data_IF_575922219802
#
_entry.id   IF_575922219802
#
_cell.length_a   1.000
_cell.length_b   1.000
_cell.length_c   1.000
_cell.angle_alpha   90.00
_cell.angle_beta   90.00
_cell.angle_gamma   90.00
#
_symmetry.space_group_name_H-M   'P 1'
#
loop_
_entity.id
_entity.type
_entity.pdbx_description
1 polymer ?
#
# COMPACT_ATOMS: atom_id res chain seq x y z
N UNK A 1 -9.66 6.29 -1.38
CA UNK A 1 -8.53 6.00 -2.62
C UNK A 1 -7.76 4.63 -2.70
N UNK A 2 -7.12 4.58 -3.67
CA UNK A 2 -6.36 3.29 -3.62
C UNK A 2 -5.36 3.04 -3.10
N UNK A 3 -5.35 1.94 -2.24
CA UNK A 3 -4.24 1.71 -0.78
C UNK A 3 -3.90 -0.24 -1.88
N UNK A 4 -2.68 -0.05 -1.66
CA UNK A 4 -1.48 -0.79 -1.91
C UNK A 4 -1.14 -1.61 -0.40
N UNK A 5 -0.75 -2.99 -0.23
CA UNK A 5 -0.62 -3.76 0.90
C UNK A 5 0.30 -4.53 0.64
N UNK A 6 1.65 -4.84 0.78
CA UNK A 6 2.94 -5.58 0.12
C UNK A 6 3.52 -6.35 1.36
N UNK A 7 3.45 -7.64 1.20
CA UNK A 7 3.29 -8.47 2.21
C UNK A 7 2.09 -8.87 3.04
N UNK A 8 2.76 -9.69 4.27
CA UNK A 8 1.63 -10.35 5.02
C UNK A 8 1.04 -11.71 4.70
N UNK A 9 -0.07 -12.09 5.20
CA UNK A 9 -0.34 -13.31 4.42
C UNK A 9 -1.78 -13.16 4.25
N UNK A 10 -1.90 -14.14 3.13
CA UNK A 10 -3.06 -14.03 1.89
C UNK A 10 -4.46 -13.86 3.05
N UNK A 11 -4.71 -14.59 4.24
CA UNK A 11 -5.89 -14.75 5.05
C UNK A 11 -6.11 -13.47 5.55
N UNK A 12 -5.26 -12.80 5.70
CA UNK A 12 -6.28 -11.46 6.32
C UNK A 12 -5.95 -10.24 5.15
N UNK A 13 -6.00 -10.59 3.60
CA UNK A 13 -5.96 -9.62 2.63
C UNK A 13 -7.61 -8.85 2.37
N UNK A 14 -8.10 -10.27 2.81
CA UNK A 14 -9.59 -9.90 2.37
C UNK A 14 -10.37 -9.30 3.53
N UNK A 15 -9.76 -9.39 4.90
CA UNK A 15 -10.13 -8.14 5.84
C UNK A 15 -10.33 -6.75 5.74
N UNK A 16 -8.87 -6.39 5.37
CA UNK A 16 -8.33 -5.50 5.00
C UNK A 16 -8.65 -4.88 3.60
N UNK A 17 -9.54 -5.13 2.79
CA UNK A 17 -9.69 -5.10 1.73
C UNK A 17 -11.35 -4.29 1.99
N UNK A 18 -12.35 -5.68 3.30
CA UNK A 18 -13.26 -5.00 3.57
C UNK A 18 -13.53 -4.09 4.14
N UNK A 19 -12.51 -3.69 5.02
CA UNK A 19 -12.45 -2.13 5.79
C UNK A 19 -12.04 -1.08 4.95
N UNK A 20 -11.33 -1.63 4.04
CA UNK A 20 -11.33 -0.19 2.95
C UNK A 20 -12.25 0.57 2.36
N UNK A 21 -12.72 -0.80 2.13
CA UNK A 21 -14.51 -0.86 0.94
C UNK A 21 -15.36 0.08 2.21
N UNK A 22 -15.47 -0.52 2.98
CA UNK A 22 -16.37 0.23 4.13
C UNK A 22 -16.23 2.11 4.32
N UNK A 23 -14.72 1.89 4.21
CA UNK A 23 -14.28 3.75 4.36
C UNK A 23 -14.34 4.16 3.02
N UNK A 24 -14.98 3.34 1.80
CA UNK A 24 -15.17 4.35 0.35
C UNK A 24 -13.59 4.05 -0.51
N UNK A 25 -13.00 3.50 0.06
CA UNK A 25 -11.59 3.22 -0.70
C UNK A 25 -11.16 1.66 -0.84
N UNK A 26 -10.52 1.73 -2.03
CA UNK A 26 -10.00 0.17 -2.70
C UNK A 26 -8.91 -0.12 -2.36
N UNK A 27 -8.51 -1.40 -2.04
CA UNK A 27 -7.59 -2.07 -1.49
C UNK A 27 -6.95 -3.26 -2.17
N UNK A 28 -5.86 -3.13 -2.79
CA UNK A 28 -5.13 -4.41 -3.31
C UNK A 28 -3.93 -4.47 -2.21
N UNK A 29 -3.37 -6.48 -2.26
CA UNK A 29 -2.53 -6.66 -1.79
C UNK A 29 -1.56 -7.53 -2.81
N UNK A 30 0.28 -7.58 -2.55
CA UNK A 30 0.82 -8.54 -2.58
C UNK A 30 1.51 -9.17 -2.04
N UNK A 31 1.86 -10.58 -1.98
CA UNK A 31 2.29 -11.35 -1.25
C UNK A 31 3.42 -10.59 -0.58
N UNK A 32 4.21 -10.32 -1.23
CA UNK A 32 5.88 -9.77 -1.24
C UNK A 32 6.72 -10.90 -1.79
N UNK A 33 6.52 -11.95 -2.48
CA UNK A 33 7.18 -12.70 -3.45
C UNK A 33 7.02 -11.98 -4.62
N UNK A 34 8.93 -11.57 -4.60
CA UNK A 34 9.66 -11.34 -5.98
C UNK A 34 10.85 -12.24 -6.26
N UNK A 35 9.96 -12.88 -7.57
CA UNK A 35 10.77 -14.10 -7.88
C UNK A 35 11.00 -14.37 -9.52
N UNK A 36 11.57 -13.16 -10.00
CA UNK A 36 11.51 -13.19 -11.35
C UNK A 36 10.48 -11.32 -11.96
N UNK A 37 10.84 -11.58 -13.29
CA UNK A 37 9.85 -10.16 -13.85
C UNK A 37 9.07 -10.13 -13.97
N UNK A 38 8.48 -11.10 -13.89
CA UNK A 38 6.34 -11.20 -13.85
C UNK A 38 6.17 -10.41 -12.63
N UNK A 39 6.95 -10.85 -11.44
CA UNK A 39 6.49 -10.60 -10.16
C UNK A 39 6.76 -9.08 -10.03
N UNK A 40 7.76 -8.90 -10.17
CA UNK A 40 8.45 -7.58 -10.03
C UNK A 40 7.63 -6.27 -10.69
N UNK A 41 6.99 -6.76 -12.41
CA UNK A 41 6.41 -6.01 -13.13
C UNK A 41 4.79 -5.63 -12.49
N UNK A 42 4.42 -6.89 -11.49
CA UNK A 42 3.42 -6.83 -10.80
C UNK A 42 3.23 -6.08 -9.98
N UNK A 43 4.37 -6.11 -8.85
CA UNK A 43 4.72 -5.11 -7.90
C UNK A 43 4.81 -3.56 -8.45
N UNK A 44 5.34 -3.36 -9.28
CA UNK A 44 5.34 -1.86 -9.37
C UNK A 44 4.19 -1.36 -10.55
N UNK A 45 3.23 -2.24 -11.19
CA UNK A 45 2.16 -1.40 -11.29
C UNK A 45 1.01 -1.49 -10.11
N UNK A 46 1.16 -2.28 -9.38
CA UNK A 46 0.29 -2.12 -8.00
C UNK A 46 0.79 -0.61 -7.31
N UNK A 47 1.99 -0.91 -7.42
CA UNK A 47 2.54 0.52 -6.72
C UNK A 47 2.14 1.68 -7.58
N UNK A 48 2.24 2.08 -8.62
CA UNK A 48 2.27 3.04 -9.79
C UNK A 48 0.51 3.43 -9.48
N UNK A 49 -0.69 2.37 -10.02
CA UNK A 49 -1.39 2.56 -9.44
C UNK A 49 -2.47 3.11 -8.32
N UNK A 50 -1.37 2.82 -7.21
CA UNK A 50 -1.94 3.54 -5.57
C UNK A 50 -1.67 4.72 -4.89
N UNK A 51 -2.53 4.72 -4.41
CA UNK A 51 -2.38 6.42 -3.65
C UNK A 51 -1.63 6.33 -2.51
N UNK A 52 -1.95 5.30 -1.75
CA UNK A 52 -1.27 5.16 -0.65
C UNK A 52 -0.25 3.71 -0.34
N UNK A 53 0.83 3.37 0.11
CA UNK A 53 1.68 1.99 -0.06
C UNK A 53 1.66 1.62 1.43
N UNK A 54 1.21 0.34 1.48
CA UNK A 54 1.98 -0.44 3.01
C UNK A 54 3.13 -1.43 3.02
N UNK A 55 3.85 -1.32 3.60
CA UNK A 55 4.81 -2.15 3.45
C UNK A 55 5.13 -2.85 4.61
N UNK A 56 4.43 -4.49 5.03
CA UNK A 56 4.97 -4.61 5.91
C UNK A 56 6.17 -5.24 6.37
N UNK A 57 6.67 -5.36 7.16
CA UNK A 57 8.13 -6.07 7.12
C UNK A 57 8.23 -7.54 8.21
N UNK A 58 7.20 -7.67 8.51
CA UNK A 58 6.94 -8.96 9.72
C UNK A 58 6.96 -9.84 8.65
N UNK A 59 6.22 -10.28 7.84
CA UNK A 59 5.99 -11.01 6.43
C UNK A 59 5.94 -10.88 5.15
N UNK A 60 7.53 -10.57 4.61
CA UNK A 60 7.55 -10.30 3.45
C UNK A 60 9.21 -10.38 3.19
N UNK A 61 9.22 -10.67 1.51
CA UNK A 61 10.57 -10.65 1.28
C UNK A 61 11.72 -9.66 1.53
N UNK A 62 12.99 -9.23 1.70
CA UNK A 62 13.64 -8.09 1.32
C UNK A 62 13.89 -7.54 0.58
N UNK A 63 13.95 -8.20 -1.08
CA UNK A 63 13.84 -7.68 -2.00
C UNK A 63 12.41 -7.26 -2.39
N UNK A 64 11.53 -7.83 -1.79
CA UNK A 64 9.89 -6.78 -2.26
C UNK A 64 10.04 -5.91 -1.11
N UNK A 65 10.28 -5.29 -0.01
CA UNK A 65 10.91 -4.37 0.42
C UNK A 65 11.49 -3.17 -0.17
N UNK A 66 12.56 -3.40 -1.01
CA UNK A 66 13.28 -2.38 -1.60
C UNK A 66 13.20 -2.03 -2.63
N UNK A 67 12.21 -3.45 -3.51
CA UNK A 67 11.44 -3.00 -4.72
C UNK A 67 10.26 -1.74 -4.80
N UNK A 68 9.57 -2.16 -3.65
CA UNK A 68 8.41 -1.08 -2.94
C UNK A 68 9.31 0.26 -2.76
N UNK A 69 10.12 0.17 -1.85
CA UNK A 69 10.59 1.85 -1.46
C UNK A 69 10.97 2.60 -2.54
N UNK A 70 11.91 1.89 -3.68
CA UNK A 70 12.15 2.26 -4.97
C UNK A 70 11.20 2.93 -5.48
N UNK A 71 10.14 2.32 -6.19
CA UNK A 71 9.24 2.45 -6.91
C UNK A 71 8.34 3.54 -6.23
N UNK A 72 8.20 3.15 -5.06
CA UNK A 72 7.54 4.05 -4.31
C UNK A 72 8.24 5.54 -4.59
N UNK A 73 8.92 5.79 -4.50
CA UNK A 73 9.99 7.16 -4.71
C UNK A 73 9.88 7.41 -6.21
N UNK A 74 10.35 6.66 -7.02
CA UNK A 74 10.38 6.75 -8.54
C UNK A 74 8.83 7.31 -8.82
N UNK A 75 8.13 6.74 -8.43
CA UNK A 75 6.50 7.58 -8.83
C UNK A 75 5.89 8.39 -8.17
N UNK A 76 6.22 9.13 -6.73
CA UNK A 76 6.10 9.89 -5.73
C UNK A 76 4.69 9.47 -5.42
N UNK A 77 4.98 8.02 -4.70
CA UNK A 77 3.81 7.43 -3.69
C UNK A 77 4.24 7.45 -2.07
N UNK A 78 3.32 8.14 -1.89
CA UNK A 78 3.40 7.68 -0.11
C UNK A 78 3.77 6.21 0.20
N UNK A 79 4.74 6.60 0.72
CA UNK A 79 4.83 4.94 1.35
C UNK A 79 5.12 5.12 3.15
N UNK A 80 4.53 3.83 3.74
CA UNK A 80 4.23 3.57 4.70
C UNK A 80 5.12 2.41 5.12
N UNK A 81 5.86 2.34 6.47
CA UNK A 81 6.71 0.83 6.69
C UNK A 81 6.07 0.33 7.85
N UNK A 82 5.59 -0.56 7.79
CA UNK A 82 4.44 -1.00 9.51
C UNK A 82 5.26 -2.31 9.39
N UNK A 83 5.27 -3.03 10.45
CA UNK A 83 5.53 -4.24 11.16
C UNK A 83 4.36 -5.28 10.45
N UNK A 84 2.86 -4.92 11.41
CA UNK A 84 1.95 -6.09 10.88
C UNK A 84 0.88 -4.27 10.55
N UNK A 85 -0.19 -5.36 9.84
CA UNK A 85 -1.07 -3.85 9.42
C UNK A 85 -2.89 -5.08 9.84
N UNK A 86 -3.49 -4.75 10.90
CA UNK A 86 -4.86 -5.65 11.17
C UNK A 86 -5.78 -5.08 10.35
N UNK A 87 -6.91 -5.17 10.27
CA UNK A 87 -8.35 -4.68 9.85
C UNK A 87 -8.32 -3.63 11.21
N UNK A 88 -8.49 -3.40 12.24
CA UNK A 88 -9.19 -2.61 13.19
C UNK A 88 -7.39 -1.49 13.35
N UNK A 89 -6.59 -1.77 13.05
CA UNK A 89 -5.40 -0.47 12.71
C UNK A 89 -5.96 -0.05 11.81
N UNK A 90 -5.78 -0.79 10.42
CA UNK A 90 -6.39 0.02 9.36
C UNK A 90 -7.78 0.65 9.22
N UNK A 91 -8.74 0.60 10.15
CA UNK A 91 -9.87 1.30 10.17
C UNK A 91 -9.67 2.61 11.06
N UNK A 92 -9.05 2.16 12.10
CA UNK A 92 -8.13 3.46 12.70
C UNK A 92 -7.07 4.76 12.29
N UNK A 93 -6.59 4.36 11.37
CA UNK A 93 -5.77 4.81 10.48
C UNK A 93 -6.05 5.95 8.95
N UNK A 94 -7.42 4.91 8.34
CA UNK A 94 -7.87 5.71 7.41
C UNK A 94 -8.49 6.89 7.21
N UNK A 95 -9.41 7.56 8.13
CA UNK A 95 -9.87 8.53 8.30
C UNK A 95 -8.47 9.78 8.38
N UNK A 96 -7.21 9.53 9.01
CA UNK A 96 -6.40 10.68 8.94
C UNK A 96 -5.34 10.29 8.14
N UNK A 97 -5.47 9.15 7.36
CA UNK A 97 -4.60 8.80 6.42
C UNK A 97 -5.21 9.30 4.71
N UNK A 98 -6.44 9.27 5.08
CA UNK A 98 -7.23 9.83 3.59
C UNK A 98 -7.19 11.29 3.62
N UNK A 99 -6.98 12.00 4.82
CA UNK A 99 -7.27 13.52 5.08
C UNK A 99 -5.86 13.92 4.74
N UNK A 100 -5.03 13.81 4.98
CA UNK A 100 -3.95 13.93 4.36
C UNK A 100 -2.95 13.76 3.11
N UNK A 101 -3.63 12.96 2.73
CA UNK A 101 -3.50 12.22 1.13
C UNK A 101 -4.17 13.43 0.34
N UNK A 102 -5.36 13.33 0.47
CA UNK A 102 -6.45 14.41 -0.30
C UNK A 102 -5.79 15.86 0.19
N UNK A 103 -5.15 16.08 1.54
CA UNK A 103 -4.53 17.55 1.62
C UNK A 103 -3.47 17.98 0.52
N UNK A 104 -2.54 17.13 0.68
CA UNK A 104 -1.00 16.66 -0.62
C UNK A 104 -1.49 16.93 -1.37
N UNK A 105 -2.82 16.01 -2.15
CA UNK A 105 -3.37 16.21 -3.41
C UNK A 105 -3.50 17.99 -3.98
N UNK A 106 -4.33 18.23 -2.85
CA UNK A 106 -5.16 19.75 -3.46
C UNK A 106 -3.86 20.67 -3.27
N UNK A 107 -2.24 20.25 -2.69
CA UNK A 107 -1.19 21.05 -2.49
C UNK A 107 -0.44 21.21 -3.81
N UNK A 108 -0.26 19.80 -4.31
CA UNK A 108 0.34 19.99 -5.82
C UNK A 108 -0.66 20.30 -6.83
N UNK A 109 -1.84 20.70 -6.84
CA UNK A 109 -2.84 20.89 -7.65
C UNK A 109 -2.99 22.30 -7.79
N UNK A 110 -2.57 23.02 -6.85
CA UNK A 110 -2.82 24.32 -6.13
C UNK A 110 -1.39 25.19 -6.88
N UNK A 111 -0.40 24.48 -6.98
CA UNK A 111 0.64 24.98 -7.62
C UNK A 111 0.83 25.26 -9.28
#
# INVERSE_FOLDING_TARGET
>A
MRIAVIGGLDRNARELEEVARAGGHELDTHTGVVAGRASSASLRALIVRSDLVFVLTDVNSHNAVHLAKRAARQFGRPLRIVRRLSAAHLAAYLPALAASEATAVALRHAA
#
